data_IF_470170114701
#
_entry.id   IF_470170114701
#
_cell.length_a   1.000
_cell.length_b   1.000
_cell.length_c   1.000
_cell.angle_alpha   90.00
_cell.angle_beta   90.00
_cell.angle_gamma   90.00
#
_symmetry.space_group_name_H-M   'P 1'
#
loop_
_entity.id
_entity.type
_entity.pdbx_description
1 polymer ?
#
# COMPACT_ATOMS: atom_id res chain seq x y z
N UNK A 1 -18.55 26.35 -40.82
CA UNK A 1 -17.82 26.41 -39.49
C UNK A 1 -17.85 25.76 -38.27
N UNK A 2 -17.48 24.63 -38.34
CA UNK A 2 -17.56 22.97 -37.10
C UNK A 2 -16.70 21.97 -37.36
N UNK A 3 -16.26 21.46 -38.54
CA UNK A 3 -15.22 20.40 -38.40
C UNK A 3 -13.89 20.86 -37.85
N UNK A 4 -13.52 21.86 -37.47
CA UNK A 4 -12.03 21.96 -36.77
C UNK A 4 -12.37 21.79 -35.63
N UNK A 5 -13.27 22.22 -34.75
CA UNK A 5 -13.40 22.07 -33.43
C UNK A 5 -13.76 20.59 -32.64
N UNK A 6 -14.01 19.74 -33.62
CA UNK A 6 -14.47 18.05 -33.37
C UNK A 6 -13.16 17.46 -33.08
N UNK A 7 -12.18 18.21 -34.38
CA UNK A 7 -11.21 17.44 -34.55
C UNK A 7 -10.03 17.85 -33.13
N UNK A 8 -9.99 19.21 -32.54
CA UNK A 8 -9.54 19.70 -31.37
C UNK A 8 -9.98 19.05 -30.15
N UNK A 9 -11.07 18.39 -29.87
CA UNK A 9 -11.72 18.20 -28.69
C UNK A 9 -11.58 16.15 -28.84
N UNK A 10 -11.05 16.07 -29.95
CA UNK A 10 -11.17 14.29 -30.15
C UNK A 10 -9.43 14.29 -29.63
N UNK A 11 -8.18 15.35 -29.87
CA UNK A 11 -7.17 15.13 -29.47
C UNK A 11 -7.15 15.06 -28.65
N UNK A 12 -7.57 15.88 -27.57
CA UNK A 12 -7.51 16.28 -25.78
C UNK A 12 -7.90 15.38 -25.05
N UNK A 13 -9.21 14.64 -25.53
CA UNK A 13 -9.74 13.49 -25.13
C UNK A 13 -8.52 12.42 -24.82
N UNK A 14 -8.37 11.97 -26.12
CA UNK A 14 -7.33 11.35 -26.14
C UNK A 14 -5.97 10.85 -25.51
N UNK A 15 -5.39 12.39 -25.63
CA UNK A 15 -4.22 13.01 -24.70
C UNK A 15 -4.65 12.80 -23.15
N UNK A 16 -5.75 13.24 -22.81
CA UNK A 16 -6.61 12.44 -21.38
C UNK A 16 -6.40 11.07 -20.76
N UNK A 17 -7.06 10.53 -22.02
CA UNK A 17 -6.86 9.15 -21.73
C UNK A 17 -5.56 8.38 -21.30
N UNK A 18 -4.44 8.93 -22.10
CA UNK A 18 -3.37 8.37 -22.07
C UNK A 18 -2.31 8.84 -20.71
N UNK A 19 -2.88 9.84 -20.58
CA UNK A 19 -2.31 10.50 -19.34
C UNK A 19 -2.92 10.16 -17.93
N UNK A 20 -4.34 9.71 -17.99
CA UNK A 20 -5.04 9.17 -16.99
C UNK A 20 -4.38 6.89 -17.23
N UNK A 21 -3.98 6.33 -18.25
CA UNK A 21 -4.25 5.65 -18.16
C UNK A 21 -2.77 5.07 -17.41
N UNK A 22 -1.85 6.16 -17.82
CA UNK A 22 -0.39 6.14 -16.67
C UNK A 22 -0.72 6.18 -15.05
N UNK A 23 -1.68 6.60 -14.90
CA UNK A 23 -2.42 6.64 -13.11
C UNK A 23 -2.67 5.89 -12.89
N UNK A 24 -2.69 5.01 -12.95
CA UNK A 24 -3.55 3.22 -12.42
C UNK A 24 -2.31 1.97 -12.07
N UNK A 25 -1.14 2.91 -11.75
CA UNK A 25 -0.11 2.23 -11.51
C UNK A 25 0.26 1.83 -9.68
N UNK A 26 -0.53 3.23 -8.96
CA UNK A 26 -0.15 3.09 -7.76
C UNK A 26 -1.00 2.83 -7.15
N UNK A 27 -1.88 1.66 -7.30
CA UNK A 27 -3.00 1.27 -6.08
C UNK A 27 -1.82 -0.26 -5.90
N UNK A 28 -1.77 -0.73 -6.29
CA UNK A 28 -0.81 -2.21 -5.99
C UNK A 28 -0.39 -1.92 -4.62
N UNK A 29 -0.36 -2.64 -3.55
CA UNK A 29 0.10 -2.00 -2.49
C UNK A 29 1.65 -2.20 -2.01
N UNK A 30 2.35 -1.08 -1.29
CA UNK A 30 3.82 -1.21 -0.65
C UNK A 30 4.01 -2.96 -0.50
N UNK A 31 4.99 -3.12 -1.94
CA UNK A 31 5.95 -4.05 -1.65
C UNK A 31 6.70 -4.57 -0.48
N UNK A 32 6.62 -4.71 0.70
CA UNK A 32 7.81 -5.40 1.77
C UNK A 32 8.14 -6.45 1.78
N UNK A 33 9.39 -6.78 1.57
CA UNK A 33 9.99 -7.94 2.17
C UNK A 33 9.86 -8.48 3.87
N UNK A 34 9.85 -10.08 3.19
CA UNK A 34 10.09 -10.80 4.80
C UNK A 34 11.23 -11.05 5.58
N UNK A 35 12.25 -10.27 4.92
CA UNK A 35 13.50 -10.33 5.89
C UNK A 35 13.64 -8.83 6.96
N UNK A 36 12.76 -7.70 5.99
CA UNK A 36 12.33 -6.68 6.64
C UNK A 36 11.32 -7.03 7.71
N UNK A 37 9.87 -7.88 7.49
CA UNK A 37 9.48 -7.75 8.49
C UNK A 37 9.55 -8.79 9.74
N UNK A 38 10.97 -9.56 9.31
CA UNK A 38 11.42 -10.53 10.60
C UNK A 38 12.54 -9.42 11.56
N UNK A 39 12.79 -8.31 11.15
CA UNK A 39 13.54 -7.67 11.70
C UNK A 39 12.64 -6.57 13.14
N UNK A 40 11.32 -6.17 12.62
CA UNK A 40 10.66 -6.23 13.85
C UNK A 40 10.64 -6.43 15.16
N UNK A 41 10.84 -6.40 15.76
CA UNK A 41 10.88 -6.30 17.29
C UNK A 41 9.64 -6.30 18.22
N UNK A 42 9.41 -6.62 19.01
CA UNK A 42 8.51 -6.14 20.24
C UNK A 42 8.88 -5.18 20.80
N UNK A 43 8.11 -4.19 21.44
CA UNK A 43 8.63 -3.04 21.97
C UNK A 43 8.66 -1.62 20.84
N UNK A 44 9.07 -2.24 19.71
CA UNK A 44 9.43 -0.86 18.15
C UNK A 44 7.91 -0.09 18.16
N UNK A 45 7.95 1.16 17.77
CA UNK A 45 6.88 2.10 17.64
C UNK A 45 6.74 1.76 16.40
N UNK A 46 5.25 2.33 15.89
CA UNK A 46 4.55 2.48 15.14
C UNK A 46 5.74 2.91 13.53
N UNK A 47 6.34 4.28 13.78
CA UNK A 47 7.45 5.04 13.36
C UNK A 47 8.21 4.09 12.76
N UNK A 48 9.21 3.69 13.85
CA UNK A 48 10.14 2.38 13.48
C UNK A 48 9.75 1.26 12.53
N UNK A 49 8.69 0.89 12.58
CA UNK A 49 7.57 -0.37 11.87
C UNK A 49 7.49 0.21 10.39
N UNK A 50 7.28 1.36 10.11
CA UNK A 50 7.22 2.39 8.87
C UNK A 50 8.10 2.55 8.19
N UNK A 51 9.01 3.02 8.85
CA UNK A 51 10.53 3.18 8.48
C UNK A 51 10.92 1.78 7.86
N UNK A 52 10.59 0.88 8.21
CA UNK A 52 11.51 -0.50 7.62
C UNK A 52 10.47 -1.12 7.18
N UNK A 53 9.19 -1.03 7.17
CA UNK A 53 8.11 -2.11 5.76
C UNK A 53 7.30 -1.20 4.83
N UNK A 54 7.69 0.25 5.43
CA UNK A 54 7.37 1.27 4.64
C UNK A 54 6.00 1.79 5.34
N UNK A 55 4.76 2.17 4.10
CA UNK A 55 3.38 2.72 4.32
C UNK A 55 2.10 0.81 4.55
N UNK A 56 1.93 1.44 5.40
CA UNK A 56 0.42 -0.19 5.80
C UNK A 56 -0.41 0.03 4.77
N UNK A 57 -0.46 -1.00 4.26
CA UNK A 57 -2.07 -0.91 3.40
C UNK A 57 -3.07 -0.72 4.15
N UNK A 58 -3.33 -1.03 5.44
CA UNK A 58 -4.48 -0.82 5.92
C UNK A 58 -4.12 -0.62 7.75
N UNK A 59 -4.77 0.26 8.38
CA UNK A 59 -4.79 0.40 9.84
C UNK A 59 -6.16 0.47 10.37
N UNK A 60 -6.19 -0.72 11.38
CA UNK A 60 -7.25 -0.35 12.41
C UNK A 60 -6.98 -0.26 13.68
N UNK A 61 -7.65 0.80 14.42
CA UNK A 61 -7.86 0.55 15.70
C UNK A 61 -8.68 0.76 16.75
N UNK A 62 -8.60 -0.11 17.58
CA UNK A 62 -9.69 -0.59 18.69
C UNK A 62 -9.10 -0.67 19.77
N UNK A 63 -9.36 0.35 20.67
CA UNK A 63 -9.19 1.22 21.78
C UNK A 63 -7.75 1.63 21.74
N UNK A 64 -6.95 0.81 22.55
CA UNK A 64 -5.31 1.05 22.44
C UNK A 64 -4.61 -0.05 21.84
N UNK A 65 -5.25 -0.89 21.01
CA UNK A 65 -4.56 -1.77 20.23
C UNK A 65 -4.51 -0.99 18.87
N UNK A 66 -3.60 -0.96 18.09
CA UNK A 66 -3.49 -0.42 16.71
C UNK A 66 -3.19 -1.82 15.43
N UNK A 67 -3.83 -1.79 15.10
CA UNK A 67 -3.50 -3.11 13.83
C UNK A 67 -3.23 -2.59 13.03
N UNK A 68 -2.04 -2.70 12.14
CA UNK A 68 -1.03 -2.33 11.00
C UNK A 68 -1.05 -3.51 10.44
N UNK A 69 -1.55 -3.53 8.79
CA UNK A 69 -1.58 -4.40 8.07
C UNK A 69 -1.00 -4.56 6.97
N UNK A 70 0.35 -4.80 6.03
CA UNK A 70 0.80 -5.15 4.85
C UNK A 70 0.55 -6.10 3.70
N UNK A 71 -0.34 -5.93 2.58
CA UNK A 71 -0.76 -6.71 1.73
C UNK A 71 -0.32 -6.81 0.12
N UNK A 72 0.64 -7.55 0.04
CA UNK A 72 1.46 -7.35 -1.44
C UNK A 72 0.96 -9.01 -2.24
N UNK A 73 0.47 -8.49 -3.58
CA UNK A 73 -0.14 -9.19 -4.48
C UNK A 73 0.36 -9.05 -5.62
N UNK A 74 1.11 -10.07 -6.29
CA UNK A 74 1.57 -10.40 -8.14
C UNK A 74 0.60 -10.61 -8.62
N UNK A 75 0.69 -10.30 -10.20
CA UNK A 75 -0.25 -10.50 -11.04
C UNK A 75 0.16 -12.10 -11.71
N UNK A 76 0.97 -12.33 -10.94
CA UNK A 76 1.58 -14.04 -11.57
C UNK A 76 0.56 -15.20 -10.21
N UNK A 77 -0.06 -14.38 -9.37
CA UNK A 77 -0.59 -15.23 -7.95
C UNK A 77 -0.01 -15.69 -6.78
N UNK A 78 1.12 -14.73 -6.49
CA UNK A 78 1.95 -14.57 -5.64
C UNK A 78 1.33 -13.77 -4.52
N UNK A 79 1.02 -13.93 -3.45
CA UNK A 79 0.40 -13.34 -2.52
C UNK A 79 1.65 -13.24 -1.12
N UNK A 80 1.23 -12.12 -0.25
CA UNK A 80 2.34 -11.94 0.98
C UNK A 80 1.41 -10.86 2.20
N UNK A 81 1.14 -11.64 3.25
CA UNK A 81 0.03 -10.36 4.19
C UNK A 81 1.03 -10.58 5.62
N UNK A 82 1.10 -9.23 6.24
CA UNK A 82 2.10 -9.49 7.20
C UNK A 82 1.07 -8.35 8.60
N UNK A 83 0.85 -8.47 9.36
CA UNK A 83 0.08 -7.84 10.51
C UNK A 83 1.16 -7.84 11.74
N UNK A 84 1.11 -6.21 12.21
CA UNK A 84 1.43 -6.10 13.37
C UNK A 84 0.10 -5.36 14.49
N UNK A 85 0.29 -6.19 15.48
CA UNK A 85 -0.35 -5.40 16.83
C UNK A 85 0.25 -4.41 17.52
N UNK A 86 0.12 -3.11 17.87
CA UNK A 86 0.85 -2.28 18.69
C UNK A 86 -0.28 -1.79 19.88
N UNK A 87 -0.08 -2.00 20.75
CA UNK A 87 -0.45 -1.77 21.98
C UNK A 87 0.56 -0.38 22.72
N UNK A 88 -0.38 0.84 22.96
CA UNK A 88 -0.26 1.90 23.65
C UNK A 88 1.11 2.41 22.47
N UNK A 89 0.94 2.39 20.76
CA UNK A 89 1.39 2.76 19.96
C UNK A 89 2.55 2.11 19.71
N UNK A 90 3.38 0.78 20.53
CA UNK A 90 4.34 -0.34 20.12
C UNK A 90 3.68 -1.70 20.16
N UNK A 91 5.00 -2.11 19.15
CA UNK A 91 4.41 -3.60 18.63
C UNK A 91 4.17 -4.79 19.99
N UNK A 92 3.04 -5.19 20.13
CA UNK A 92 2.56 -5.99 21.39
C UNK A 92 3.52 -7.57 21.28
N UNK A 93 4.28 -8.01 19.84
CA UNK A 93 4.42 -9.57 20.13
C UNK A 93 4.98 -9.78 18.51
N UNK A 94 4.81 -11.05 18.30
CA UNK A 94 5.38 -11.61 16.98
C UNK A 94 4.08 -11.37 15.51
N UNK A 95 4.92 -11.07 14.60
CA UNK A 95 3.85 -10.52 13.93
C UNK A 95 2.62 -11.76 13.09
N UNK A 96 1.31 -11.16 13.11
CA UNK A 96 0.46 -12.69 12.39
C UNK A 96 1.01 -12.26 10.58
N UNK A 97 1.33 -13.54 9.98
CA UNK A 97 1.68 -14.25 9.06
C UNK A 97 0.97 -14.83 8.19
N UNK A 98 0.70 -14.71 7.20
CA UNK A 98 -0.56 -15.33 6.00
C UNK A 98 0.03 -15.36 4.50
N UNK A 99 0.47 -16.68 4.35
CA UNK A 99 1.27 -17.17 3.79
C UNK A 99 0.20 -17.78 2.59
#
# INVERSE_FOLDING_TARGET
MGSSRELQMQTGVRVLCVWLALMLCACAGTNFDWEDAERIKPGMTEAEVVSILGSPYSRAQEGRVTVLTWSYADAFGGGRAVSFRLVDGKVAGSAAVNK
#
